data_IF_965316069220
#
_entry.id   IF_965316069220
#
_cell.length_a   1.000
_cell.length_b   1.000
_cell.length_c   1.000
_cell.angle_alpha   90.00
_cell.angle_beta   90.00
_cell.angle_gamma   90.00
#
_symmetry.space_group_name_H-M   'P 1'
#
loop_
_entity.id
_entity.type
_entity.pdbx_description
1 polymer ?
#
# COMPACT_ATOMS: atom_id res chain seq x y z
N UNK A 1 21.35 29.23 5.34
CA UNK A 1 21.44 30.48 6.39
C UNK A 1 21.61 29.13 7.50
N UNK A 2 22.12 29.71 8.46
CA UNK A 2 22.43 28.55 9.43
C UNK A 2 21.57 29.14 10.70
N UNK A 3 21.03 28.13 11.60
CA UNK A 3 19.96 28.35 11.92
C UNK A 3 20.61 28.50 13.27
N UNK A 4 20.75 29.80 13.84
CA UNK A 4 22.22 29.98 15.46
C UNK A 4 21.71 29.25 16.78
N UNK A 5 21.04 28.09 16.61
CA UNK A 5 20.41 27.52 18.13
C UNK A 5 20.56 26.54 17.62
N UNK A 6 21.10 25.59 16.54
CA UNK A 6 21.29 24.07 16.85
C UNK A 6 22.47 23.83 17.23
N UNK A 7 22.19 22.51 18.04
CA UNK A 7 23.51 21.72 19.07
C UNK A 7 24.68 21.02 18.18
N UNK A 8 26.01 21.81 18.01
CA UNK A 8 26.75 20.74 17.18
C UNK A 8 27.48 19.34 17.22
N UNK A 9 27.68 19.04 18.71
CA UNK A 9 27.89 17.91 19.27
C UNK A 9 26.67 16.87 18.94
N UNK A 10 25.19 16.94 19.51
CA UNK A 10 23.93 15.89 19.53
C UNK A 10 23.77 15.60 17.36
N UNK A 11 24.45 17.10 16.69
CA UNK A 11 23.57 16.67 15.85
C UNK A 11 25.03 15.80 15.10
N UNK A 12 26.15 16.18 15.45
CA UNK A 12 27.63 15.57 14.77
C UNK A 12 27.01 13.87 15.23
N UNK A 13 26.71 13.42 16.21
CA UNK A 13 26.25 12.35 17.05
C UNK A 13 24.91 11.52 15.84
N UNK A 14 24.20 12.34 15.58
CA UNK A 14 22.87 12.12 14.73
C UNK A 14 23.55 11.72 13.00
N UNK A 15 24.71 12.64 12.72
CA UNK A 15 25.04 12.18 11.10
C UNK A 15 26.01 10.83 11.33
N UNK A 16 26.87 10.39 12.34
CA UNK A 16 27.55 9.44 12.97
C UNK A 16 26.40 8.41 13.06
N UNK A 17 25.17 8.05 13.53
CA UNK A 17 24.05 7.27 12.97
C UNK A 17 23.79 7.10 11.77
N UNK A 18 23.76 7.58 10.94
CA UNK A 18 22.41 8.26 9.66
C UNK A 18 24.02 7.53 9.28
N UNK A 19 25.28 7.70 8.93
CA UNK A 19 26.75 7.32 8.24
C UNK A 19 26.31 5.35 8.50
N UNK A 20 26.33 5.19 9.79
CA UNK A 20 26.43 3.85 10.36
C UNK A 20 25.45 2.90 9.73
N UNK A 21 23.35 3.65 9.55
CA UNK A 21 22.92 3.11 9.66
C UNK A 21 22.63 2.48 7.86
N UNK A 22 23.15 3.33 6.59
CA UNK A 22 23.38 3.04 5.62
C UNK A 22 24.49 1.75 5.41
N UNK A 23 25.05 1.46 6.08
CA UNK A 23 26.10 0.24 6.22
C UNK A 23 24.97 -0.37 6.99
N UNK A 24 24.48 -0.25 7.69
CA UNK A 24 23.55 -1.54 7.71
C UNK A 24 22.38 -2.27 6.73
N UNK A 25 21.84 -1.11 5.60
CA UNK A 25 21.46 -1.76 5.06
C UNK A 25 21.66 -2.30 3.92
N UNK A 26 23.07 -1.61 3.55
CA UNK A 26 24.37 -2.36 2.63
C UNK A 26 24.34 -3.62 2.94
N UNK A 27 24.39 -4.31 3.73
CA UNK A 27 24.64 -5.68 4.96
C UNK A 27 23.30 -5.94 4.69
N UNK A 28 22.39 -6.30 4.40
CA UNK A 28 20.97 -6.71 4.31
C UNK A 28 20.59 -6.45 6.03
N UNK A 29 21.00 -5.53 6.87
CA UNK A 29 20.48 -5.48 8.09
C UNK A 29 19.58 -4.59 8.71
N UNK A 30 18.07 -4.78 7.77
CA UNK A 30 17.46 -3.58 7.98
C UNK A 30 16.87 -3.13 9.11
N UNK A 31 16.78 -4.24 10.38
CA UNK A 31 15.54 -3.91 11.20
C UNK A 31 17.01 -3.03 12.27
N UNK A 32 17.87 -3.19 12.44
CA UNK A 32 19.05 -2.44 12.99
C UNK A 32 19.20 -1.22 12.49
N UNK A 33 19.43 -0.62 10.84
CA UNK A 33 19.34 0.32 10.40
C UNK A 33 17.89 1.19 10.94
N UNK A 34 16.86 0.79 10.92
CA UNK A 34 15.77 1.14 11.30
C UNK A 34 15.96 2.05 12.77
N UNK A 35 16.17 0.87 13.61
CA UNK A 35 16.47 1.40 15.26
C UNK A 35 17.84 2.43 15.41
N UNK A 36 18.91 2.48 14.38
CA UNK A 36 19.60 3.47 14.49
C UNK A 36 19.27 5.28 13.82
N UNK A 37 18.44 4.75 12.53
CA UNK A 37 17.34 6.01 12.31
C UNK A 37 16.83 6.46 13.60
N UNK A 38 16.06 5.42 13.72
CA UNK A 38 14.87 6.25 14.70
C UNK A 38 15.60 6.96 15.81
N UNK A 39 16.98 6.66 16.42
CA UNK A 39 17.70 7.25 17.26
C UNK A 39 18.01 8.33 16.86
N UNK A 40 19.33 8.53 15.22
CA UNK A 40 19.32 9.71 15.03
C UNK A 40 18.05 10.70 14.63
N UNK A 41 17.20 10.72 14.40
CA UNK A 41 16.49 11.30 14.24
C UNK A 41 16.22 11.93 15.89
N UNK A 42 15.79 11.31 16.44
CA UNK A 42 15.45 11.70 18.09
C UNK A 42 16.81 12.44 18.92
N UNK A 43 17.97 12.39 18.22
CA UNK A 43 19.19 13.24 18.16
C UNK A 43 19.01 15.05 17.51
N UNK A 44 18.48 14.56 16.32
CA UNK A 44 18.38 15.91 15.48
C UNK A 44 17.40 16.66 16.36
N UNK A 45 16.27 16.37 17.17
CA UNK A 45 15.10 16.91 17.77
C UNK A 45 16.18 17.46 18.31
N UNK A 46 16.50 16.71 19.58
CA UNK A 46 17.08 17.55 20.65
C UNK A 46 18.60 18.33 20.35
N UNK A 47 18.93 18.73 18.92
CA UNK A 47 19.91 19.28 18.69
C UNK A 47 19.38 20.43 18.07
N UNK A 48 17.53 20.63 18.28
CA UNK A 48 17.17 22.20 17.40
C UNK A 48 17.12 21.67 15.73
N UNK A 49 17.65 20.60 15.07
CA UNK A 49 17.80 20.50 13.59
C UNK A 49 17.13 19.77 12.92
N UNK A 50 15.47 20.31 12.89
CA UNK A 50 14.19 20.12 12.72
C UNK A 50 14.19 19.65 11.11
N UNK A 51 14.85 20.07 10.55
CA UNK A 51 15.12 19.90 9.05
C UNK A 51 15.91 18.72 9.10
N UNK A 52 16.62 18.30 9.28
CA UNK A 52 17.70 17.22 9.19
C UNK A 52 16.79 15.98 10.01
N UNK A 53 15.97 16.58 10.93
CA UNK A 53 15.54 15.61 11.42
C UNK A 53 14.25 15.26 10.34
N UNK A 54 13.57 15.57 9.83
CA UNK A 54 12.84 15.72 8.20
C UNK A 54 13.80 14.75 7.08
N UNK A 55 14.39 15.63 6.90
CA UNK A 55 14.90 15.14 5.73
C UNK A 55 15.58 13.32 5.65
N UNK A 56 15.85 13.39 6.80
CA UNK A 56 16.42 11.64 7.72
C UNK A 56 15.29 10.64 7.05
N UNK A 57 14.24 11.01 8.18
CA UNK A 57 13.18 10.30 7.88
C UNK A 57 12.93 10.13 6.80
N UNK A 58 12.41 11.58 5.83
CA UNK A 58 11.95 11.29 4.26
C UNK A 58 12.99 10.71 3.59
N UNK A 59 14.47 10.50 3.29
CA UNK A 59 15.11 9.52 2.96
C UNK A 59 15.09 8.44 3.09
N UNK A 60 14.71 7.81 4.36
CA UNK A 60 15.08 6.45 4.73
C UNK A 60 13.77 5.88 4.30
N UNK A 61 12.53 6.81 4.11
CA UNK A 61 10.98 6.51 3.54
C UNK A 61 11.13 5.71 2.12
N UNK A 62 11.72 7.13 1.50
CA UNK A 62 12.26 6.80 -0.27
C UNK A 62 13.61 5.14 -0.48
N UNK A 63 14.66 4.96 0.66
CA UNK A 63 14.71 3.93 0.45
C UNK A 63 14.29 2.83 0.63
N UNK A 64 13.67 2.83 1.60
CA UNK A 64 12.59 1.38 1.54
C UNK A 64 11.25 1.53 0.96
N UNK A 65 10.83 2.23 -0.09
CA UNK A 65 10.54 1.85 -1.28
C UNK A 65 11.51 1.79 -2.30
N UNK A 66 12.57 1.98 -2.44
CA UNK A 66 13.45 1.90 -3.45
C UNK A 66 13.73 0.61 -3.71
N UNK A 67 13.59 -0.28 -2.09
CA UNK A 67 13.92 -1.79 -1.82
C UNK A 67 12.89 -2.40 -1.61
N UNK A 68 11.42 -2.03 -2.35
CA UNK A 68 9.91 -2.90 -2.63
C UNK A 68 9.55 -2.69 -1.57
N UNK A 69 9.87 -2.14 -0.39
CA UNK A 69 8.95 -2.30 1.11
C UNK A 69 8.61 -0.87 1.01
N UNK A 70 7.29 -0.27 0.23
CA UNK A 70 6.23 0.17 0.45
C UNK A 70 5.57 1.05 1.27
N UNK A 71 5.14 -0.15 1.88
CA UNK A 71 4.53 -0.43 3.33
C UNK A 71 5.24 -0.08 4.60
N UNK A 72 6.37 -0.41 4.57
CA UNK A 72 7.28 0.23 5.28
C UNK A 72 7.72 2.04 5.43
N UNK A 73 8.01 1.97 4.05
CA UNK A 73 8.09 3.42 3.59
C UNK A 73 7.04 4.58 3.99
N UNK A 74 5.88 4.22 3.97
CA UNK A 74 4.58 5.55 4.05
C UNK A 74 4.47 5.72 5.55
N UNK A 75 5.01 5.36 6.42
CA UNK A 75 4.74 5.61 7.87
C UNK A 75 5.97 6.80 7.97
N UNK A 76 6.96 6.43 7.42
CA UNK A 76 8.09 7.59 7.17
C UNK A 76 7.62 8.83 6.33
N UNK A 77 7.48 8.84 5.09
CA UNK A 77 7.17 9.80 3.97
C UNK A 77 6.10 10.68 4.75
N UNK A 78 5.17 9.92 5.06
CA UNK A 78 4.17 11.14 6.26
C UNK A 78 4.64 11.58 7.49
N UNK A 79 5.37 10.72 7.89
CA UNK A 79 6.32 11.88 9.69
C UNK A 79 6.74 12.70 8.85
N UNK A 80 7.90 12.24 7.85
CA UNK A 80 9.27 13.85 7.09
C UNK A 80 7.62 14.74 6.77
N UNK A 81 6.80 14.28 6.37
CA UNK A 81 5.69 15.67 5.81
C UNK A 81 5.47 16.49 7.06
N UNK A 82 4.99 16.09 7.66
CA UNK A 82 4.57 16.17 9.47
C UNK A 82 5.36 17.25 9.45
N UNK A 83 6.97 16.70 10.04
CA UNK A 83 7.75 17.44 10.34
C UNK A 83 8.50 19.14 9.53
N UNK A 84 7.92 19.05 8.43
CA UNK A 84 8.21 19.84 6.79
C UNK A 84 7.12 20.82 7.10
N UNK A 85 5.99 20.66 7.58
CA UNK A 85 5.09 21.29 7.57
C UNK A 85 4.81 22.41 8.45
N UNK A 86 5.26 21.38 10.03
CA UNK A 86 5.50 22.22 10.91
C UNK A 86 6.62 23.68 11.30
N UNK A 87 7.55 23.05 10.22
CA UNK A 87 8.56 24.07 10.25
C UNK A 87 8.43 24.98 8.63
N UNK A 88 7.41 25.08 8.38
CA UNK A 88 6.70 25.83 7.30
C UNK A 88 7.43 25.57 5.80
N UNK A 89 7.98 24.52 5.87
CA UNK A 89 8.44 23.62 4.19
C UNK A 89 7.64 23.22 3.85
N UNK A 90 6.51 23.83 3.35
CA UNK A 90 5.44 22.99 2.84
C UNK A 90 5.41 22.41 1.19
N UNK A 91 6.69 23.29 0.18
CA UNK A 91 7.01 22.19 -0.70
C UNK A 91 7.69 21.16 -0.42
N UNK A 92 8.41 20.94 0.42
CA UNK A 92 8.99 19.92 1.17
C UNK A 92 7.88 18.65 1.67
N UNK A 93 7.09 19.22 1.90
CA UNK A 93 5.71 18.49 2.65
C UNK A 93 5.31 18.04 2.01
N UNK A 94 4.61 18.43 0.56
CA UNK A 94 3.79 18.39 -0.14
C UNK A 94 4.76 16.45 -1.26
N UNK A 95 5.81 17.33 -1.14
CA UNK A 95 6.39 16.28 -1.96
C UNK A 95 6.90 14.98 -1.26
N UNK A 96 6.89 14.99 -0.11
CA UNK A 96 6.39 13.84 1.24
C UNK A 96 5.36 13.15 1.09
N UNK A 97 4.01 14.04 1.47
CA UNK A 97 2.62 13.89 1.79
C UNK A 97 2.56 12.83 0.11
N UNK A 98 2.74 13.61 -0.75
CA UNK A 98 2.83 12.70 -2.60
C UNK A 98 3.49 11.53 -2.00
N UNK A 99 4.54 11.11 -2.00
CA UNK A 99 5.41 9.97 -1.71
C UNK A 99 4.74 8.90 -1.08
N UNK A 100 4.04 9.44 -0.46
CA UNK A 100 3.16 8.27 0.82
C UNK A 100 2.42 8.14 0.68
N UNK A 101 1.06 9.10 0.19
CA UNK A 101 0.32 8.44 -0.71
C UNK A 101 0.14 7.95 -2.10
N UNK A 102 1.25 7.93 -2.69
CA UNK A 102 2.18 6.98 -4.28
C UNK A 102 2.41 5.83 -3.71
N UNK A 103 1.44 5.34 -3.35
CA UNK A 103 1.02 3.61 -4.13
C UNK A 103 1.21 3.78 -5.33
N UNK A 104 2.13 4.24 -6.33
CA UNK A 104 2.44 5.05 -7.28
C UNK A 104 1.18 5.71 -8.07
N UNK A 105 1.17 6.69 -8.20
CA UNK A 105 -0.20 7.69 -9.02
C UNK A 105 0.26 8.57 -9.59
N UNK A 106 0.94 9.53 -10.17
CA UNK A 106 0.62 10.54 -11.11
C UNK A 106 1.02 9.52 -12.25
N UNK A 107 0.39 9.00 -13.09
CA UNK A 107 0.78 8.68 -15.01
C UNK A 107 1.89 9.81 -15.21
N UNK A 108 3.21 9.61 -14.99
CA UNK A 108 4.10 10.16 -15.85
C UNK A 108 3.47 11.07 -17.40
N UNK A 109 2.93 12.45 -17.42
CA UNK A 109 2.19 12.95 -18.78
C UNK A 109 2.93 12.21 -20.25
N UNK A 110 4.17 12.27 -19.93
CA UNK A 110 4.66 11.14 -21.39
C UNK A 110 4.01 10.08 -21.28
N UNK A 111 3.79 9.07 -20.06
CA UNK A 111 3.41 7.70 -20.13
C UNK A 111 1.74 7.78 -20.54
N UNK A 112 0.81 8.90 -19.60
CA UNK A 112 -0.39 9.19 -20.39
C UNK A 112 -0.47 9.12 -21.44
N UNK A 113 0.52 10.35 -22.47
CA UNK A 113 0.30 10.54 -23.81
C UNK A 113 0.83 9.08 -24.44
N UNK A 114 1.62 8.53 -24.05
CA UNK A 114 1.86 6.98 -24.78
C UNK A 114 0.18 6.10 -24.69
N UNK A 115 0.08 5.85 -23.90
CA UNK A 115 -1.19 4.74 -23.49
C UNK A 115 -1.87 5.01 -24.57
N UNK A 116 -2.95 4.00 -25.43
CA UNK A 116 -3.87 3.60 -25.87
C UNK A 116 -5.00 4.29 -25.41
N UNK A 117 -5.85 5.29 -26.33
CA UNK A 117 -7.04 6.44 -26.19
C UNK A 117 -8.03 5.68 -25.79
N UNK A 118 -8.36 4.35 -25.54
CA UNK A 118 -8.92 3.46 -24.54
C UNK A 118 -9.24 3.65 -23.04
N UNK A 119 -8.11 2.98 -22.69
CA UNK A 119 -7.05 2.84 -21.54
C UNK A 119 -7.02 4.19 -21.21
N UNK A 120 -6.30 5.20 -21.81
CA UNK A 120 -6.29 6.61 -21.09
C UNK A 120 -7.47 7.28 -21.07
N UNK A 121 -8.58 7.26 -21.74
CA UNK A 121 -9.85 8.19 -21.52
C UNK A 121 -10.63 6.80 -19.96
N UNK A 122 -10.41 5.27 -20.06
CA UNK A 122 -11.23 5.29 -18.85
C UNK A 122 -10.32 5.63 -17.70
N UNK A 123 -8.94 6.07 -17.46
CA UNK A 123 -8.54 6.34 -16.19
C UNK A 123 -8.29 8.15 -16.44
N UNK A 124 -8.72 8.86 -16.76
CA UNK A 124 -9.23 10.10 -16.93
C UNK A 124 -10.52 10.26 -16.36
N UNK A 125 -11.50 9.42 -16.83
CA UNK A 125 -12.33 9.55 -16.46
C UNK A 125 -12.64 8.21 -15.35
N UNK A 126 -11.92 7.95 -14.51
CA UNK A 126 -11.86 6.83 -13.17
C UNK A 126 -12.55 5.60 -13.29
N UNK A 127 -13.05 5.29 -14.51
CA UNK A 127 -13.55 4.53 -14.94
C UNK A 127 -13.13 2.95 -14.91
N UNK A 128 -13.08 1.89 -13.87
CA UNK A 128 -12.55 1.27 -13.64
C UNK A 128 -13.30 0.14 -14.74
N UNK A 129 -14.36 0.05 -14.51
CA UNK A 129 -14.89 -1.30 -15.53
C UNK A 129 -14.90 -1.44 -17.51
N UNK A 130 -14.50 0.14 -17.79
CA UNK A 130 -14.24 0.70 -19.00
C UNK A 130 -12.61 0.33 -19.08
N UNK A 131 -11.87 0.50 -17.68
CA UNK A 131 -10.38 0.51 -18.01
C UNK A 131 -10.04 -0.50 -18.42
N UNK A 132 -10.77 -2.03 -17.36
CA UNK A 132 -10.99 -3.51 -17.83
C UNK A 132 -10.98 -3.81 -18.95
N UNK A 133 -12.04 -3.73 -19.72
CA UNK A 133 -12.53 -3.77 -21.37
C UNK A 133 -11.20 -3.14 -22.15
N UNK A 134 -10.89 -2.14 -21.78
CA UNK A 134 -9.89 -1.41 -22.62
C UNK A 134 -8.32 -2.18 -22.81
N UNK A 135 -8.15 -3.00 -21.64
CA UNK A 135 -7.03 -3.63 -21.73
C UNK A 135 -7.20 -4.98 -22.08
N UNK A 136 -8.24 -5.38 -22.01
CA UNK A 136 -8.70 -6.97 -22.87
C UNK A 136 -8.89 -7.08 -23.95
N UNK A 137 -9.01 -5.40 -24.59
CA UNK A 137 -9.28 -5.29 -26.14
C UNK A 137 -7.69 -5.10 -26.82
N UNK A 138 -6.67 -4.73 -25.39
CA UNK A 138 -5.33 -5.12 -26.37
C UNK A 138 -4.34 -6.39 -27.23
N UNK A 139 -3.52 -6.42 -27.71
CA UNK A 139 -2.70 -7.18 -28.20
C UNK A 139 -1.88 -7.96 -27.06
N UNK A 140 -1.74 -9.28 -26.70
CA UNK A 140 -1.48 -9.41 -25.56
C UNK A 140 0.32 -9.27 -25.31
N UNK A 141 0.86 -8.57 -25.97
CA UNK A 141 2.25 -8.54 -25.53
C UNK A 141 2.27 -6.91 -25.29
N UNK A 142 0.97 -5.84 -25.99
CA UNK A 142 0.78 -4.39 -25.11
C UNK A 142 -0.14 -4.63 -24.19
N UNK A 143 -1.16 -5.24 -23.94
CA UNK A 143 -1.74 -5.58 -22.64
C UNK A 143 -0.81 -5.86 -21.30
N UNK A 144 0.28 -6.97 -21.91
CA UNK A 144 0.89 -7.27 -20.34
C UNK A 144 1.93 -5.82 -20.56
N UNK A 145 3.00 -5.34 -21.02
CA UNK A 145 3.56 -3.96 -20.79
C UNK A 145 2.71 -2.71 -20.04
N UNK A 146 1.65 -2.98 -20.49
CA UNK A 146 0.71 -1.29 -20.10
C UNK A 146 0.24 -1.95 -18.63
N UNK A 147 -0.30 -3.16 -18.28
CA UNK A 147 -0.71 -3.75 -17.04
C UNK A 147 0.39 -3.53 -16.07
N UNK A 148 1.66 -4.09 -16.62
CA UNK A 148 2.93 -4.13 -15.78
C UNK A 148 3.27 -2.57 -15.49
N UNK A 149 2.87 -1.45 -16.48
CA UNK A 149 3.47 0.14 -16.30
C UNK A 149 1.90 0.32 -15.46
N UNK A 150 1.04 -0.06 -15.37
CA UNK A 150 0.09 0.34 -14.43
C UNK A 150 0.17 0.15 -13.44
N UNK A 151 0.33 -1.27 -13.19
CA UNK A 151 0.96 -2.06 -12.03
C UNK A 151 1.95 -1.80 -11.14
N UNK A 152 2.79 -1.23 -11.59
CA UNK A 152 4.03 -0.57 -11.36
C UNK A 152 4.17 1.31 -10.59
N UNK A 153 2.19 1.45 -11.33
CA UNK A 153 1.94 3.03 -11.05
C UNK A 153 1.00 2.65 -10.32
N UNK A 154 0.51 2.19 -9.15
CA UNK A 154 -0.39 1.25 -8.15
C UNK A 154 -2.12 1.66 -8.94
N UNK A 155 -2.06 1.59 -9.93
CA UNK A 155 -3.17 2.07 -10.66
C UNK A 155 -4.24 0.59 -10.86
N UNK A 156 -3.52 -0.08 -10.89
CA UNK A 156 -4.07 -1.82 -11.18
C UNK A 156 -3.50 -2.55 -9.93
N UNK A 157 -4.07 -3.54 -9.68
CA UNK A 157 -3.42 -4.47 -8.43
C UNK A 157 -2.36 -5.80 -9.22
N UNK A 158 -1.19 -5.76 -8.95
CA UNK A 158 -0.64 -6.98 -9.77
C UNK A 158 -1.02 -8.85 -8.63
N UNK A 159 -2.42 -8.50 -8.77
CA UNK A 159 -2.57 -9.90 -7.93
C UNK A 159 -2.64 -11.28 -9.64
N UNK A 160 -1.71 -11.59 -9.55
CA UNK A 160 -1.90 -12.75 -10.59
C UNK A 160 -2.80 -13.49 -10.59
N UNK A 161 -3.70 -13.98 -10.94
CA UNK A 161 -4.80 -15.38 -11.08
C UNK A 161 -4.40 -16.35 -10.10
N UNK A 162 -2.98 -16.45 -10.11
CA UNK A 162 -2.17 -17.46 -9.05
C UNK A 162 -1.59 -17.01 -7.88
N UNK A 163 -1.56 -15.24 -7.73
CA UNK A 163 -1.61 -14.92 -5.89
C UNK A 163 -3.37 -14.71 -5.42
N UNK A 164 -4.04 -14.37 -6.50
CA UNK A 164 -5.83 -14.83 -6.09
C UNK A 164 -5.80 -16.39 -5.56
N UNK A 165 -4.99 -17.26 -6.29
CA UNK A 165 -5.19 -18.85 -6.04
C UNK A 165 -4.94 -18.87 -4.77
N UNK A 166 -3.79 -18.36 -4.27
CA UNK A 166 -2.94 -18.35 -3.31
C UNK A 166 -3.32 -18.22 -2.57
N UNK A 167 -4.06 -16.87 -2.42
CA UNK A 167 -4.88 -16.42 -1.04
C UNK A 167 -5.86 -17.23 -1.11
N UNK A 168 -6.66 -17.66 -1.94
CA UNK A 168 -8.32 -18.48 -1.96
C UNK A 168 -7.40 -20.17 -1.16
N UNK A 169 -6.94 -20.80 -1.39
CA UNK A 169 -6.19 -21.67 -0.82
C UNK A 169 -5.89 -21.61 0.79
N UNK A 170 -4.88 -20.66 1.33
CA UNK A 170 -4.35 -20.07 2.35
C UNK A 170 -5.47 -20.15 3.26
N UNK A 171 -6.62 -19.08 3.14
CA UNK A 171 -7.88 -19.15 3.51
C UNK A 171 -9.29 -20.09 3.66
N UNK A 172 -8.79 -20.70 2.59
CA UNK A 172 -10.18 -22.06 2.77
C UNK A 172 -10.98 -22.37 3.85
N UNK A 173 -10.20 -22.73 4.74
CA UNK A 173 -10.51 -23.16 6.16
C UNK A 173 -11.98 -21.85 6.55
N UNK A 174 -11.36 -20.96 6.88
CA UNK A 174 -12.24 -19.54 6.89
C UNK A 174 -13.14 -19.35 6.00
N UNK A 175 -12.98 -19.65 4.66
CA UNK A 175 -14.14 -19.85 3.51
C UNK A 175 -15.31 -20.28 4.27
N UNK A 176 -14.82 -21.81 4.24
CA UNK A 176 -15.49 -22.68 4.88
C UNK A 176 -16.42 -22.59 6.27
N UNK A 177 -16.16 -21.87 7.20
CA UNK A 177 -16.57 -21.58 8.08
C UNK A 177 -17.57 -20.43 8.10
N UNK A 178 -17.17 -19.39 7.65
CA UNK A 178 -18.30 -18.34 6.96
C UNK A 178 -19.51 -18.89 6.02
N UNK A 179 -19.37 -19.74 5.02
CA UNK A 179 -20.23 -20.54 4.73
C UNK A 179 -21.16 -21.69 5.29
N UNK A 180 -20.98 -22.09 6.31
CA UNK A 180 -21.45 -22.76 7.58
C UNK A 180 -22.29 -22.13 8.20
N UNK A 181 -21.83 -20.56 8.51
CA UNK A 181 -22.46 -19.58 8.78
C UNK A 181 -23.68 -19.37 8.10
N UNK A 182 -23.39 -18.60 6.83
CA UNK A 182 -24.05 -18.81 6.28
C UNK A 182 -25.73 -19.91 5.53
N UNK A 183 -25.18 -21.06 5.97
CA UNK A 183 -26.00 -22.02 5.97
C UNK A 183 -27.33 -22.03 7.19
N UNK A 184 -26.92 -21.15 8.31
CA UNK A 184 -27.21 -21.47 9.76
C UNK A 184 -26.70 -21.74 10.48
N UNK A 185 -25.72 -22.26 10.57
CA UNK A 185 -24.85 -23.04 11.50
C UNK A 185 -24.12 -21.72 12.57
N UNK A 186 -24.60 -21.11 13.46
CA UNK A 186 -23.64 -19.72 14.01
C UNK A 186 -22.90 -20.26 15.16
N UNK A 187 -22.20 -21.49 15.33
CA UNK A 187 -21.49 -22.23 16.27
C UNK A 187 -20.33 -21.37 16.39
N UNK A 188 -19.66 -21.42 15.10
CA UNK A 188 -18.36 -20.61 15.08
C UNK A 188 -18.82 -19.19 14.31
N UNK A 189 -19.84 -18.35 14.97
CA UNK A 189 -19.98 -16.98 14.48
C UNK A 189 -19.08 -16.16 14.78
N UNK A 190 -18.79 -16.02 16.08
CA UNK A 190 -17.64 -14.85 17.24
C UNK A 190 -16.64 -15.14 16.43
N UNK A 191 -15.98 -15.56 15.99
CA UNK A 191 -14.36 -16.61 15.49
C UNK A 191 -14.29 -16.16 14.49
N UNK A 192 -15.22 -16.59 13.21
CA UNK A 192 -15.51 -15.74 12.51
C UNK A 192 -15.51 -14.56 11.88
N UNK A 193 -16.43 -13.86 12.61
CA UNK A 193 -16.21 -12.43 12.99
C UNK A 193 -15.20 -11.75 13.32
N UNK A 194 -14.46 -12.16 14.55
CA UNK A 194 -13.17 -11.61 14.51
C UNK A 194 -12.08 -11.81 13.85
N UNK A 195 -11.81 -12.64 13.10
CA UNK A 195 -11.20 -13.18 12.08
C UNK A 195 -11.21 -12.22 10.71
N UNK A 196 -12.41 -12.23 10.46
CA UNK A 196 -12.93 -10.77 9.51
C UNK A 196 -12.41 -9.58 9.74
N UNK A 197 -12.57 -9.36 11.07
CA UNK A 197 -12.10 -8.10 11.89
C UNK A 197 -10.65 -7.60 11.41
N UNK A 198 -9.75 -8.66 11.86
CA UNK A 198 -8.45 -8.88 11.97
C UNK A 198 -7.80 -9.26 10.16
N UNK A 199 -8.39 -9.29 9.59
CA UNK A 199 -8.62 -9.64 7.92
C UNK A 199 -8.25 -7.54 7.47
N UNK A 200 -9.25 -7.37 7.75
CA UNK A 200 -10.19 -5.59 7.88
C UNK A 200 -8.88 -5.10 7.91
N UNK A 201 -8.38 -5.04 9.25
CA UNK A 201 -7.37 -4.60 9.59
C UNK A 201 -6.16 -5.06 8.92
N UNK A 202 -5.76 -6.08 8.19
CA UNK A 202 -4.85 -6.06 6.99
C UNK A 202 -4.90 -5.79 5.98
N UNK A 203 -6.03 -4.96 5.30
CA UNK A 203 -6.34 -4.56 4.36
C UNK A 203 -7.28 -5.30 3.18
N UNK A 204 -7.59 -6.54 3.91
CA UNK A 204 -8.93 -7.20 3.10
C UNK A 204 -10.41 -6.71 3.55
N UNK A 205 -11.09 -6.44 2.11
CA UNK A 205 -12.19 -5.57 2.17
C UNK A 205 -13.22 -6.94 1.60
N UNK A 206 -13.16 -8.10 2.14
CA UNK A 206 -13.93 -9.09 2.60
C UNK A 206 -15.57 -9.34 3.76
N UNK A 207 -15.09 -8.41 4.37
CA UNK A 207 -16.26 -8.27 5.63
C UNK A 207 -17.90 -8.09 5.69
N UNK A 208 -17.70 -6.50 4.31
CA UNK A 208 -18.72 -6.47 4.16
C UNK A 208 -19.79 -6.94 3.24
N UNK A 209 -19.36 -7.80 1.91
CA UNK A 209 -19.33 -8.60 1.08
C UNK A 209 -19.81 -10.03 2.37
N UNK A 210 -19.15 -10.38 3.18
CA UNK A 210 -19.81 -11.96 3.64
C UNK A 210 -20.76 -11.22 5.05
N UNK A 211 -21.27 -10.26 5.35
CA UNK A 211 -22.05 -9.78 6.20
C UNK A 211 -23.34 -9.80 5.20
N UNK A 212 -23.20 -9.34 4.22
CA UNK A 212 -24.52 -9.07 2.72
C UNK A 212 -24.70 -10.94 2.73
N UNK A 213 -23.91 -11.41 2.21
CA UNK A 213 -23.83 -13.34 2.14
C UNK A 213 -24.54 -14.09 3.13
N UNK A 214 -24.17 -13.32 4.50
CA UNK A 214 -25.23 -14.12 5.61
C UNK A 214 -26.49 -13.21 5.65
N UNK A 215 -27.02 -12.20 4.85
CA UNK A 215 -28.31 -11.41 4.84
C UNK A 215 -28.78 -12.20 3.78
N UNK A 216 -28.49 -13.28 2.89
CA UNK A 216 -29.06 -14.02 1.78
C UNK A 216 -28.56 -13.41 0.32
N UNK A 217 -27.57 -12.40 0.70
CA UNK A 217 -27.31 -11.71 -0.93
C UNK A 217 -26.12 -13.30 -1.59
N UNK A 218 -26.80 -13.63 -2.74
CA UNK A 218 -26.22 -14.06 -3.89
C UNK A 218 -25.48 -13.58 -5.17
N UNK A 219 -25.80 -12.76 -5.38
CA UNK A 219 -25.33 -12.40 -6.90
C UNK A 219 -24.04 -11.72 -7.05
N UNK A 220 -23.25 -12.33 -7.33
CA UNK A 220 -21.59 -12.44 -7.44
C UNK A 220 -21.01 -11.06 -8.30
N UNK A 221 -21.54 -10.76 -8.94
CA UNK A 221 -21.29 -9.36 -9.62
C UNK A 221 -21.54 -8.05 -8.80
N UNK A 222 -22.99 -7.77 -7.91
CA UNK A 222 -22.55 -7.36 -7.03
C UNK A 222 -21.78 -7.10 -5.69
N UNK A 223 -21.54 -8.38 -5.33
CA UNK A 223 -20.40 -8.86 -4.17
C UNK A 223 -19.11 -8.21 -4.19
N UNK A 224 -18.92 -8.47 -6.03
CA UNK A 224 -17.25 -8.57 -6.17
C UNK A 224 -16.98 -6.88 -6.93
N UNK A 225 -18.01 -5.69 -7.17
CA UNK A 225 -17.65 -5.44 -7.73
C UNK A 225 -16.67 -3.97 -7.48
N UNK A 226 -16.48 -3.53 -6.54
CA UNK A 226 -15.55 -2.88 -5.61
C UNK A 226 -14.49 -3.21 -4.84
N UNK A 227 -14.19 -4.68 -5.47
CA UNK A 227 -13.40 -5.21 -4.42
C UNK A 227 -11.99 -5.79 -5.19
N UNK A 228 -11.07 -5.54 -5.28
CA UNK A 228 -9.51 -5.80 -5.59
C UNK A 228 -9.84 -7.80 -6.21
N UNK A 229 -8.81 -8.38 -7.32
CA UNK A 229 -9.13 -9.35 -7.30
C UNK A 229 -8.95 -10.38 -6.60
N UNK A 230 -7.93 -10.19 -5.59
CA UNK A 230 -7.39 -10.84 -4.24
C UNK A 230 -8.80 -11.36 -3.44
N UNK A 231 -10.45 -9.81 -2.76
CA UNK A 231 -11.03 -9.86 -2.00
C UNK A 231 -12.33 -11.05 -3.30
N UNK A 232 -12.10 -10.26 -4.23
CA UNK A 232 -13.16 -10.75 -5.04
C UNK A 232 -12.86 -12.80 -5.80
N UNK A 233 -11.66 -13.30 -5.42
CA UNK A 233 -11.80 -14.45 -5.33
C UNK A 233 -12.14 -14.90 -4.21
N UNK A 234 -11.85 -14.61 -2.73
CA UNK A 234 -12.22 -14.73 -2.07
C UNK A 234 -13.89 -14.92 -1.66
N UNK A 235 -14.23 -13.95 -1.98
CA UNK A 235 -15.78 -13.86 -1.95
C UNK A 235 -16.75 -15.20 -2.96
N UNK A 236 -15.87 -14.51 -4.65
CA UNK A 236 -16.12 -16.11 -5.28
C UNK A 236 -16.33 -17.55 -5.04
N UNK A 237 -15.09 -17.87 -3.88
CA UNK A 237 -15.26 -18.77 -3.40
C UNK A 237 -16.38 -19.07 -2.84
N UNK A 238 -16.65 -18.67 -1.38
CA UNK A 238 -17.59 -18.50 -0.24
C UNK A 238 -18.42 -18.78 -1.28
N UNK A 239 -19.53 -18.32 -2.38
CA UNK A 239 -20.21 -18.42 -3.19
C UNK A 239 -20.48 -19.71 -3.89
N UNK A 240 -19.71 -20.26 -4.18
CA UNK A 240 -19.20 -21.54 -4.91
C UNK A 240 -19.15 -22.71 -4.18
N UNK A 241 -18.64 -22.27 -2.33
CA UNK A 241 -19.30 -23.38 -1.25
C UNK A 241 -20.77 -23.70 -1.05
N UNK A 242 -21.57 -22.16 -1.57
CA UNK A 242 -22.85 -22.18 -1.37
C UNK A 242 -23.57 -23.23 -2.58
N UNK A 243 -23.14 -22.98 -3.38
CA UNK A 243 -24.20 -23.37 -4.66
C UNK A 243 -24.13 -25.18 -4.54
#
# INVERSE_FOLDING_TARGET
MSNPNINPKLKAEADAMIARGRTLVEQGRLPEATDLLNQAVKRYWAAGDFYSAAAQTGNYGWLLRRLGRADLARPYLEHAAQIFDDIGLADFAERHRFAANDVASVLEPDFLASLPPAVRGALERGDGAGLQAALDALPIAEQQLIFEQLSAAGVVSDVSEEQAEAAVQQFEPLLQAIATVARGDDSERADVEQALEDLERKGWQIRQPVLKIWQGARNRGALTAQLDPSDAALVARILAILD
#
